data_IF_874491039573
#
_entry.id   IF_874491039573
#
_cell.length_a   1.000
_cell.length_b   1.000
_cell.length_c   1.000
_cell.angle_alpha   90.00
_cell.angle_beta   90.00
_cell.angle_gamma   90.00
#
_symmetry.space_group_name_H-M   'P 1'
#
loop_
_entity.id
_entity.type
_entity.pdbx_description
1 polymer ?
#
# COMPACT_ATOMS: atom_id res chain seq x y z
N UNK A 1 -31.93 12.52 -0.31
CA UNK A 1 -30.80 13.61 -0.06
C UNK A 1 -29.33 12.28 0.38
N UNK A 2 -28.71 12.39 -0.38
CA UNK A 2 -27.54 11.26 -0.19
C UNK A 2 -26.40 12.60 0.26
N UNK A 3 -25.86 12.37 1.39
CA UNK A 3 -24.99 12.69 2.06
C UNK A 3 -23.66 11.54 2.42
N UNK A 4 -23.02 11.75 1.18
CA UNK A 4 -22.03 11.24 0.72
C UNK A 4 -21.00 12.50 1.44
N UNK A 5 -20.47 11.97 2.76
CA UNK A 5 -19.61 12.77 3.83
C UNK A 5 -18.54 13.17 2.72
N UNK A 6 -17.84 13.71 2.30
CA UNK A 6 -16.61 14.42 1.80
C UNK A 6 -15.85 13.99 2.61
N UNK A 7 -15.02 12.59 2.95
CA UNK A 7 -14.16 12.32 3.79
C UNK A 7 -12.26 13.39 3.73
N UNK A 8 -12.80 13.28 2.65
CA UNK A 8 -12.01 13.89 2.00
C UNK A 8 -11.43 15.60 2.02
N UNK A 9 -12.24 16.16 2.43
CA UNK A 9 -11.90 17.73 2.83
C UNK A 9 -11.06 18.06 4.45
N UNK A 10 -11.31 17.33 5.44
CA UNK A 10 -10.35 17.26 6.57
C UNK A 10 -9.09 16.21 7.13
N UNK A 11 -8.80 16.20 5.84
CA UNK A 11 -7.29 15.05 5.57
C UNK A 11 -6.74 16.03 5.60
N UNK A 12 -5.49 15.95 5.89
CA UNK A 12 -3.97 16.79 5.84
C UNK A 12 -3.53 16.18 4.51
N UNK A 13 -2.57 17.07 4.24
CA UNK A 13 -1.79 16.55 2.35
C UNK A 13 -1.35 15.39 2.92
N UNK A 14 -0.70 14.95 3.93
CA UNK A 14 -0.04 13.78 4.42
C UNK A 14 -1.19 12.59 4.37
N UNK A 15 -1.96 12.76 4.74
CA UNK A 15 -2.84 11.81 5.17
C UNK A 15 -3.60 11.40 3.50
N UNK A 16 -4.07 12.17 2.58
CA UNK A 16 -4.27 12.12 1.35
C UNK A 16 -3.22 11.23 0.97
N UNK A 17 -2.11 11.79 0.56
CA UNK A 17 -0.82 11.47 -0.04
C UNK A 17 -0.86 9.31 0.45
N UNK A 18 -0.89 9.71 1.67
CA UNK A 18 -0.78 7.97 2.23
C UNK A 18 -2.16 7.54 1.46
N UNK A 19 -2.97 7.93 1.70
CA UNK A 19 -4.67 6.97 1.29
C UNK A 19 -4.99 6.45 -0.42
N UNK A 20 -4.41 7.62 -0.97
CA UNK A 20 -4.05 7.68 -2.63
C UNK A 20 -2.68 6.67 -3.07
N UNK A 21 -1.86 6.77 -2.23
CA UNK A 21 -0.29 5.58 -2.56
C UNK A 21 -0.83 3.90 -2.02
N UNK A 22 -1.91 4.25 -1.17
CA UNK A 22 -2.54 2.86 -0.38
C UNK A 22 -3.20 2.30 -1.80
N UNK A 23 -4.38 2.64 -1.92
CA UNK A 23 -5.23 2.97 -2.84
C UNK A 23 -5.05 2.17 -4.49
N UNK A 24 -3.73 3.15 -4.62
CA UNK A 24 -3.52 3.13 -6.04
C UNK A 24 -3.01 1.59 -5.92
N UNK A 25 -1.24 1.55 -4.91
CA UNK A 25 -0.82 0.18 -4.74
C UNK A 25 -1.32 -1.19 -4.55
N UNK A 26 -2.47 -0.74 -3.35
CA UNK A 26 -3.44 -2.14 -3.78
C UNK A 26 -4.33 -2.83 -5.10
N UNK A 27 -4.78 -1.62 -5.78
CA UNK A 27 -4.96 -1.72 -6.96
C UNK A 27 -4.60 -2.56 -8.16
N UNK A 28 -3.02 -1.77 -7.92
CA UNK A 28 -2.40 -3.08 -9.01
C UNK A 28 -1.85 -3.78 -8.53
N UNK A 29 -1.56 -4.15 -7.22
CA UNK A 29 -1.20 -5.95 -6.66
C UNK A 29 -2.76 -7.19 -7.26
N UNK A 30 -4.04 -6.10 -6.99
CA UNK A 30 -4.78 -7.11 -7.09
C UNK A 30 -5.00 -7.76 -8.52
N UNK A 31 -4.98 -5.94 -9.64
CA UNK A 31 -4.82 -6.57 -11.06
C UNK A 31 -3.74 -7.42 -11.23
N UNK A 32 -2.41 -7.20 -10.80
CA UNK A 32 -0.82 -8.37 -11.05
C UNK A 32 -1.73 -9.48 -11.10
N UNK A 33 -2.50 -10.03 -9.64
CA UNK A 33 -2.59 -11.33 -9.47
C UNK A 33 -3.82 -11.86 -10.34
N UNK A 34 -4.79 -11.06 -10.77
CA UNK A 34 -5.39 -11.31 -11.82
C UNK A 34 -4.48 -11.57 -13.57
N UNK A 35 -3.89 -10.71 -13.69
CA UNK A 35 -3.18 -11.10 -14.94
C UNK A 35 -2.28 -12.73 -14.75
N UNK A 36 -1.83 -12.53 -14.15
CA UNK A 36 -0.78 -13.69 -13.67
C UNK A 36 -0.57 -14.33 -12.39
N UNK A 37 -0.74 -15.33 -11.88
CA UNK A 37 -0.16 -15.82 -10.47
C UNK A 37 0.75 -15.01 -10.04
N UNK A 38 0.76 -14.54 -8.92
CA UNK A 38 1.93 -13.93 -8.33
C UNK A 38 2.60 -14.51 -7.20
N UNK A 39 3.92 -15.34 -6.66
CA UNK A 39 4.34 -15.85 -5.98
C UNK A 39 4.59 -15.06 -4.74
N UNK A 40 4.18 -15.40 -3.35
CA UNK A 40 3.84 -15.07 -2.29
C UNK A 40 5.79 -14.40 -1.63
N UNK A 41 6.68 -14.99 -2.14
CA UNK A 41 7.71 -15.03 -2.20
C UNK A 41 8.48 -13.96 -2.97
N UNK A 42 7.92 -13.55 -3.57
CA UNK A 42 8.42 -12.59 -5.20
C UNK A 42 7.86 -10.77 -4.03
N UNK A 43 6.15 -11.27 -3.67
CA UNK A 43 5.46 -9.90 -3.24
C UNK A 43 6.31 -9.62 -1.67
N UNK A 44 7.00 -10.30 -0.57
CA UNK A 44 7.43 -10.29 0.30
C UNK A 44 8.90 -10.03 0.34
N UNK A 45 9.49 -9.97 -0.87
CA UNK A 45 10.62 -9.61 -1.58
C UNK A 45 10.99 -8.32 -2.23
N UNK A 46 9.50 -7.81 -2.30
CA UNK A 46 9.69 -6.46 -2.81
C UNK A 46 8.92 -5.41 -1.90
N UNK A 47 8.20 -6.13 -0.67
CA UNK A 47 8.12 -5.41 0.44
C UNK A 47 9.36 -5.09 0.81
N UNK A 48 9.94 -5.82 0.98
CA UNK A 48 11.96 -6.27 2.24
C UNK A 48 12.63 -4.42 0.86
N UNK A 49 12.52 -5.02 0.03
CA UNK A 49 13.30 -3.63 -0.96
C UNK A 49 12.23 -2.34 -0.68
N UNK A 50 11.23 -2.39 -0.76
CA UNK A 50 10.38 -0.80 -0.28
C UNK A 50 10.67 -0.68 1.23
N UNK A 51 10.73 -1.59 2.03
CA UNK A 51 11.37 -0.91 3.81
C UNK A 51 12.57 -0.63 3.60
N UNK A 52 13.36 -1.51 3.13
CA UNK A 52 14.86 -1.38 3.46
C UNK A 52 15.62 0.18 2.87
N UNK A 53 15.24 -0.16 1.21
CA UNK A 53 15.69 0.93 -0.07
C UNK A 53 14.73 2.53 0.32
N UNK A 54 13.55 2.38 0.24
CA UNK A 54 12.66 3.43 0.17
C UNK A 54 12.60 4.22 1.55
N UNK A 55 12.49 3.10 2.52
CA UNK A 55 12.41 3.39 3.92
C UNK A 55 13.51 3.50 5.13
N UNK A 56 14.81 3.33 4.46
CA UNK A 56 15.79 4.09 5.87
C UNK A 56 16.44 5.10 5.16
N UNK A 57 16.04 5.52 4.16
CA UNK A 57 16.79 7.21 4.25
C UNK A 57 15.85 8.44 4.14
N UNK A 58 14.67 8.11 4.94
CA UNK A 58 14.02 9.31 5.29
C UNK A 58 14.57 10.11 5.95
N UNK A 59 15.69 10.76 6.06
CA UNK A 59 16.61 11.81 6.64
C UNK A 59 16.83 12.78 5.23
N UNK A 60 15.26 13.50 5.27
CA UNK A 60 15.45 15.03 4.00
C UNK A 60 14.43 14.49 2.75
N UNK A 61 13.34 13.37 3.24
CA UNK A 61 12.33 13.27 1.83
C UNK A 61 11.22 14.26 2.36
N UNK A 62 10.87 14.88 3.09
CA UNK A 62 10.00 15.47 3.65
C UNK A 62 8.19 14.62 3.95
N UNK A 63 7.45 14.94 4.71
CA UNK A 63 6.39 14.59 5.36
C UNK A 63 5.41 13.84 3.77
N UNK A 64 5.21 14.43 3.37
CA UNK A 64 4.33 14.29 1.63
C UNK A 64 5.30 12.51 1.26
N UNK A 65 6.19 12.56 1.50
CA UNK A 65 7.00 11.28 0.57
C UNK A 65 7.09 10.22 1.33
N UNK A 66 7.19 10.38 2.75
CA UNK A 66 7.19 9.28 3.74
C UNK A 66 5.85 9.31 3.72
N UNK A 67 4.69 9.95 3.64
CA UNK A 67 3.28 9.23 3.95
C UNK A 67 3.35 8.98 2.38
N UNK A 68 3.63 8.85 1.17
CA UNK A 68 2.91 7.82 0.29
C UNK A 68 3.93 6.71 0.04
N UNK A 69 5.02 6.91 0.79
CA UNK A 69 5.88 5.78 0.75
C UNK A 69 5.42 4.49 1.64
N UNK A 70 4.73 4.90 3.07
CA UNK A 70 3.95 4.35 4.13
C UNK A 70 2.56 3.69 3.54
N UNK A 71 2.31 4.59 2.31
CA UNK A 71 1.15 3.91 2.16
C UNK A 71 1.31 2.79 1.10
N UNK A 72 1.97 3.07 -0.01
CA UNK A 72 2.50 1.48 -0.86
C UNK A 72 3.18 0.48 0.64
N UNK A 73 3.24 0.53 1.50
CA UNK A 73 4.21 -0.41 2.51
C UNK A 73 3.00 -1.54 3.12
N UNK A 74 2.00 -0.39 3.14
CA UNK A 74 0.86 -0.58 4.10
C UNK A 74 -0.16 -1.44 3.09
N UNK A 75 -0.11 -1.51 2.04
CA UNK A 75 -0.75 -2.11 0.89
C UNK A 75 -0.20 -3.04 0.38
N UNK A 76 0.87 -3.23 0.03
CA UNK A 76 1.86 -4.94 0.27
C UNK A 76 1.31 -5.86 1.73
N UNK A 77 1.73 -5.08 2.76
CA UNK A 77 1.15 -5.52 4.27
C UNK A 77 -0.25 -6.18 4.31
N UNK A 78 -0.84 -5.38 3.86
CA UNK A 78 -2.42 -6.20 3.53
C UNK A 78 -3.05 -6.93 2.43
N UNK A 79 -2.20 -6.54 1.41
CA UNK A 79 -2.69 -7.57 0.17
C UNK A 79 -1.59 -9.62 0.64
N UNK A 80 -0.45 -9.26 0.89
CA UNK A 80 0.37 -10.65 1.78
C UNK A 80 -0.63 -11.30 3.05
N UNK A 81 -1.35 -10.53 3.87
CA UNK A 81 -1.74 -10.84 4.59
C UNK A 81 -3.23 -11.68 4.24
N UNK A 82 -3.91 -10.96 3.43
CA UNK A 82 -4.98 -12.06 2.62
C UNK A 82 -4.66 -13.09 2.25
N UNK A 83 -3.68 -13.08 1.10
CA UNK A 83 -3.17 -13.92 0.88
C UNK A 83 -2.72 -15.30 1.10
N UNK A 84 -2.12 -14.79 2.56
CA UNK A 84 -1.61 -16.03 3.72
C UNK A 84 -3.09 -16.90 4.31
N UNK A 85 -3.60 -15.69 4.53
CA UNK A 85 -5.44 -16.25 4.96
C UNK A 85 -5.83 -17.15 3.89
N UNK A 86 -5.92 -16.92 3.04
CA UNK A 86 -6.44 -17.92 1.80
C UNK A 86 -6.12 -18.97 1.66
N UNK A 87 -4.01 -19.04 1.73
CA UNK A 87 -3.39 -20.24 1.60
C UNK A 87 -3.67 -21.08 2.37
N UNK A 88 -4.56 -20.91 3.88
CA UNK A 88 -4.30 -21.50 5.44
C UNK A 88 -5.96 -21.79 4.72
N UNK A 89 -6.69 -21.29 4.84
CA UNK A 89 -8.15 -22.02 4.44
C UNK A 89 -8.48 -23.10 3.04
N UNK A 90 -7.75 -22.92 2.64
CA UNK A 90 -7.60 -24.69 1.43
C UNK A 90 -6.63 -25.73 2.34
#
# INVERSE_FOLDING_TARGET
MDTTYNLDADLSGEERVFHDSYDRTLLYLENRQKMAPVSLIVLEGELHHLTVYEGQDWVGRGELKNSEIQGQIYAYIAFIGKMKEELQNE
#
